data_IF_295657529958
#
_entry.id   IF_295657529958
#
_cell.length_a   1.000
_cell.length_b   1.000
_cell.length_c   1.000
_cell.angle_alpha   90.00
_cell.angle_beta   90.00
_cell.angle_gamma   90.00
#
_symmetry.space_group_name_H-M   'P 1'
#
loop_
_entity.id
_entity.type
_entity.pdbx_description
1 polymer ?
#
# COMPACT_ATOMS: atom_id res chain seq x y z
N UNK A 1 17.74 14.10 5.02
CA UNK A 1 16.74 13.05 5.04
C UNK A 1 17.74 11.34 5.51
N UNK A 2 17.01 10.84 5.49
CA UNK A 2 17.33 8.87 5.84
C UNK A 2 18.38 8.83 7.19
N UNK A 3 18.28 10.00 8.11
CA UNK A 3 19.18 10.05 9.21
C UNK A 3 17.69 8.72 10.50
N UNK A 4 18.52 7.56 10.30
CA UNK A 4 18.19 6.44 11.38
C UNK A 4 17.76 6.62 12.59
N UNK A 5 19.04 7.50 13.65
CA UNK A 5 18.73 8.11 15.14
C UNK A 5 17.77 9.15 15.39
N UNK A 6 17.26 10.13 13.95
CA UNK A 6 16.46 11.01 14.44
C UNK A 6 14.53 11.10 14.53
N UNK A 7 14.24 9.36 14.81
CA UNK A 7 12.86 9.29 15.16
C UNK A 7 12.72 7.82 15.90
N UNK A 8 12.90 7.71 17.20
CA UNK A 8 13.41 6.71 17.90
C UNK A 8 12.15 6.14 18.66
N UNK A 9 11.80 5.05 18.37
CA UNK A 9 10.42 4.48 18.98
C UNK A 9 10.64 3.64 20.44
N UNK A 10 9.54 4.18 21.43
CA UNK A 10 9.73 3.84 22.75
C UNK A 10 9.43 2.56 22.62
N UNK A 11 9.71 1.41 23.58
CA UNK A 11 9.26 0.25 23.72
C UNK A 11 8.40 0.21 24.73
N UNK A 12 7.33 -0.73 24.34
CA UNK A 12 6.08 -0.81 25.61
C UNK A 12 6.11 -2.37 25.73
N UNK A 13 5.03 -2.57 26.51
CA UNK A 13 4.59 -3.67 27.38
C UNK A 13 4.35 -5.10 25.68
N UNK A 14 4.76 -6.11 25.96
CA UNK A 14 4.63 -7.01 25.00
C UNK A 14 5.66 -7.55 24.09
N UNK A 15 6.57 -6.25 24.14
CA UNK A 15 7.44 -6.43 22.68
C UNK A 15 6.99 -5.79 21.51
N UNK A 16 5.94 -4.34 22.07
CA UNK A 16 5.42 -3.12 20.90
C UNK A 16 6.66 -2.16 21.18
N UNK A 17 6.42 -1.58 20.51
CA UNK A 17 7.24 -0.36 19.79
C UNK A 17 5.95 0.66 19.44
N UNK A 18 6.31 1.91 19.93
CA UNK A 18 5.33 2.91 19.47
C UNK A 18 6.26 4.49 19.03
N UNK A 19 5.82 4.90 17.90
CA UNK A 19 6.89 6.52 17.66
C UNK A 19 5.59 6.93 17.60
N UNK A 20 5.22 8.64 17.92
CA UNK A 20 4.28 9.40 17.59
C UNK A 20 5.62 11.07 16.86
N UNK A 21 5.19 11.11 15.38
CA UNK A 21 5.53 12.06 14.85
C UNK A 21 4.68 13.49 14.83
N UNK A 22 5.19 14.66 15.36
CA UNK A 22 4.29 15.65 15.73
C UNK A 22 3.98 16.37 13.87
N UNK A 23 3.11 16.56 13.70
CA UNK A 23 2.69 17.54 12.50
C UNK A 23 3.65 18.51 12.32
N UNK A 24 4.18 19.24 11.13
CA UNK A 24 5.12 20.26 11.01
C UNK A 24 4.35 21.25 11.76
N UNK A 25 5.01 22.70 11.47
CA UNK A 25 4.09 23.78 12.17
C UNK A 25 3.05 24.23 11.67
N UNK A 26 2.79 24.32 10.28
CA UNK A 26 1.71 23.92 9.71
C UNK A 26 0.57 23.41 9.84
N UNK A 27 0.69 22.84 11.02
CA UNK A 27 -0.30 21.31 10.98
C UNK A 27 -0.32 20.32 10.08
N UNK A 28 0.33 20.44 8.74
CA UNK A 28 0.51 19.14 8.08
C UNK A 28 1.18 17.92 8.16
N UNK A 29 0.46 16.76 7.57
CA UNK A 29 1.15 15.75 8.01
C UNK A 29 2.98 15.59 7.68
N UNK A 30 3.87 15.03 9.17
CA UNK A 30 5.22 15.68 8.83
C UNK A 30 5.90 14.57 8.26
N UNK A 31 4.66 13.03 7.32
CA UNK A 31 5.65 12.41 6.15
C UNK A 31 4.74 12.92 4.69
N UNK A 32 5.48 13.03 4.24
CA UNK A 32 4.38 13.64 2.78
C UNK A 32 4.00 12.38 1.88
N UNK A 33 2.80 12.09 1.33
CA UNK A 33 2.38 11.26 0.48
C UNK A 33 3.64 10.47 -0.69
N UNK A 34 3.28 9.34 -0.47
CA UNK A 34 4.44 9.19 -1.63
C UNK A 34 5.96 9.01 -1.45
N UNK A 35 6.06 9.52 -0.15
CA UNK A 35 7.22 9.20 0.36
C UNK A 35 7.84 8.07 0.80
N UNK A 36 8.99 7.71 0.58
CA UNK A 36 9.67 6.02 0.87
C UNK A 36 10.11 6.05 2.21
N UNK A 37 9.37 5.11 3.43
CA UNK A 37 9.50 4.66 4.37
C UNK A 37 10.39 3.23 4.73
N UNK A 38 10.72 3.77 5.75
CA UNK A 38 11.81 2.28 6.45
C UNK A 38 11.90 2.09 7.86
N UNK A 39 11.88 0.72 8.48
CA UNK A 39 11.38 0.66 9.77
C UNK A 39 13.15 0.58 9.93
N UNK A 40 14.09 1.66 10.69
CA UNK A 40 15.21 0.62 11.47
C UNK A 40 15.49 0.18 12.62
N UNK A 41 15.70 -1.13 12.62
CA UNK A 41 16.13 -2.28 13.32
C UNK A 41 17.32 -3.03 13.77
N UNK A 42 17.57 -2.59 15.21
CA UNK A 42 18.93 -3.25 16.14
C UNK A 42 18.76 -3.55 16.44
N UNK A 43 19.95 -5.18 16.04
CA UNK A 43 19.77 -6.38 16.87
C UNK A 43 21.34 -6.25 16.74
N UNK A 44 21.84 -7.23 17.70
CA UNK A 44 23.38 -7.27 18.29
C UNK A 44 24.60 -6.34 17.47
N UNK A 45 24.26 -5.27 17.73
CA UNK A 45 24.91 -4.07 17.19
C UNK A 45 24.72 -3.31 15.53
N UNK A 46 24.09 -4.56 14.73
CA UNK A 46 23.51 -4.83 13.36
C UNK A 46 22.14 -3.82 13.24
N UNK A 47 22.16 -2.92 12.24
CA UNK A 47 20.86 -2.32 11.99
C UNK A 47 20.70 -2.95 10.68
N UNK A 48 19.48 -3.01 10.56
CA UNK A 48 19.12 -3.22 9.43
C UNK A 48 17.56 -2.34 8.76
N UNK A 49 17.23 -2.04 7.71
CA UNK A 49 16.08 -1.63 7.15
C UNK A 49 14.95 -2.87 6.73
N UNK A 50 13.83 -2.57 7.41
CA UNK A 50 13.10 -3.23 7.40
C UNK A 50 11.33 -2.48 6.82
N UNK A 51 10.55 -3.03 5.72
CA UNK A 51 9.37 -3.32 5.55
C UNK A 51 8.30 -3.39 6.62
N UNK A 52 7.63 -2.05 6.54
CA UNK A 52 6.36 -2.10 8.10
C UNK A 52 5.57 -3.88 7.92
N UNK A 53 5.18 -4.61 8.35
CA UNK A 53 4.56 -5.72 8.56
C UNK A 53 2.97 -5.16 8.18
N UNK A 54 2.56 -3.95 8.28
CA UNK A 54 1.57 -3.35 8.07
C UNK A 54 1.40 -2.02 7.09
N UNK A 55 2.34 -2.27 5.82
CA UNK A 55 2.64 -1.58 4.91
C UNK A 55 1.65 -1.68 4.52
N UNK A 56 0.33 -0.45 3.46
CA UNK A 56 -0.36 -0.48 3.18
C UNK A 56 0.07 -0.31 1.33
N UNK A 57 0.99 -0.14 1.16
CA UNK A 57 1.57 0.17 -0.11
C UNK A 57 2.43 0.29 -0.90
N UNK A 58 3.54 -1.03 -1.26
CA UNK A 58 4.76 -1.02 -1.82
C UNK A 58 4.76 -0.64 -3.63
N UNK A 59 6.50 -0.15 -3.73
CA UNK A 59 6.78 -0.30 -5.14
C UNK A 59 8.03 -1.18 -5.10
N UNK A 60 7.77 -1.58 -6.73
CA UNK A 60 9.67 -1.88 -7.00
C UNK A 60 10.20 -1.14 -8.16
N UNK A 61 10.72 0.14 -7.58
CA UNK A 61 11.40 0.77 -8.77
C UNK A 61 12.37 0.26 -9.76
N UNK A 62 12.07 0.53 -10.95
CA UNK A 62 12.61 -0.07 -12.35
C UNK A 62 14.41 0.06 -11.85
N UNK A 63 15.10 0.89 -11.05
CA UNK A 63 16.52 0.94 -10.87
C UNK A 63 16.61 -0.13 -9.78
N UNK A 64 16.03 -0.65 -8.96
CA UNK A 64 16.00 -1.67 -7.63
C UNK A 64 15.46 -3.40 -7.79
N UNK A 65 15.96 -3.49 -6.63
CA UNK A 65 15.42 -5.20 -6.96
C UNK A 65 14.90 -5.39 -5.72
N UNK A 66 14.69 -4.04 -4.92
CA UNK A 66 14.09 -4.55 -3.70
C UNK A 66 12.58 -3.20 -3.77
N UNK A 67 11.57 -3.88 -2.92
CA UNK A 67 10.53 -3.53 -3.04
C UNK A 67 10.77 -2.07 -1.63
N UNK A 68 10.19 -1.26 -2.01
CA UNK A 68 9.84 0.13 -1.04
C UNK A 68 8.58 0.54 -0.46
N UNK A 69 8.62 0.62 1.10
CA UNK A 69 7.13 1.21 1.29
C UNK A 69 7.10 2.63 1.21
N UNK A 70 5.69 3.02 0.30
CA UNK A 70 5.41 4.42 0.30
C UNK A 70 4.51 4.66 1.13
N UNK A 71 4.44 6.07 1.79
CA UNK A 71 3.69 6.81 2.73
C UNK A 71 2.56 6.44 1.76
N UNK A 72 1.52 5.74 2.02
CA UNK A 72 0.19 6.18 1.14
C UNK A 72 -1.04 6.84 2.22
N UNK A 73 -0.97 8.00 1.94
CA UNK A 73 -1.83 8.94 2.52
C UNK A 73 -2.11 9.97 1.55
N UNK A 74 -2.54 9.32 0.47
CA UNK A 74 -3.05 10.57 -0.99
C UNK A 74 -4.34 11.67 0.12
N UNK A 75 -4.05 13.03 -0.67
CA UNK A 75 -4.96 13.94 -0.43
C UNK A 75 -6.55 13.63 -0.72
N UNK A 76 -6.75 12.87 -2.10
CA UNK A 76 -8.16 12.90 -2.38
C UNK A 76 -8.10 10.92 -2.54
N UNK A 77 -9.06 10.82 -1.65
CA UNK A 77 -9.11 9.21 -1.67
C UNK A 77 -10.43 9.30 -2.27
N UNK A 78 -10.57 7.62 -2.89
CA UNK A 78 -11.39 7.17 -3.27
C UNK A 78 -12.98 7.41 -2.74
N UNK A 79 -14.33 7.56 -3.13
CA UNK A 79 -15.53 7.67 -1.99
C UNK A 79 -15.98 6.37 -2.82
N UNK A 80 -16.86 5.42 -2.55
CA UNK A 80 -17.15 4.42 -2.71
C UNK A 80 -18.65 4.77 -3.48
N UNK A 81 -19.24 4.84 -4.58
CA UNK A 81 -20.64 5.32 -5.06
C UNK A 81 -21.51 4.54 -5.30
N UNK A 82 -21.50 2.97 -5.45
CA UNK A 82 -22.37 2.36 -5.05
C UNK A 82 -22.39 1.14 -4.06
N UNK A 83 -23.25 0.69 -3.45
CA UNK A 83 -23.91 -0.05 -2.49
C UNK A 83 -23.14 -1.30 -2.63
N UNK A 84 -22.93 -2.19 -2.00
CA UNK A 84 -22.99 -3.61 -2.07
C UNK A 84 -23.76 -4.27 -2.86
N UNK A 85 -24.30 -5.09 -3.85
CA UNK A 85 -25.39 -6.18 -4.13
C UNK A 85 -25.88 -6.66 -3.09
N UNK A 86 -27.16 -6.58 -3.56
CA UNK A 86 -28.25 -8.21 -2.34
C UNK A 86 -27.27 -9.57 -2.47
N UNK A 87 -27.49 -10.23 -1.39
CA UNK A 87 -26.90 -11.13 -1.46
C UNK A 87 -27.49 -12.33 -2.82
N UNK A 88 -27.13 -13.46 -3.78
CA UNK A 88 -27.71 -13.53 -5.15
C UNK A 88 -27.92 -15.13 -4.18
N UNK A 89 -28.83 -15.53 -4.75
CA UNK A 89 -29.45 -16.99 -4.31
C UNK A 89 -28.53 -17.93 -4.37
N UNK A 90 -27.87 -17.82 -5.50
CA UNK A 90 -27.50 -18.78 -6.31
C UNK A 90 -25.44 -18.39 -6.77
N UNK A 91 -24.07 -18.52 -6.18
CA UNK A 91 -23.08 -18.32 -7.21
C UNK A 91 -22.61 -18.69 -8.42
N UNK A 92 -22.51 -17.47 -9.01
CA UNK A 92 -22.20 -17.92 -10.19
C UNK A 92 -20.84 -17.14 -10.13
N UNK A 93 -19.57 -17.49 -9.87
CA UNK A 93 -18.69 -17.02 -9.71
C UNK A 93 -17.65 -17.16 -11.19
N UNK A 94 -16.89 -15.56 -11.23
CA UNK A 94 -16.18 -15.63 -12.61
C UNK A 94 -14.95 -15.06 -11.61
N UNK A 95 -13.77 -16.44 -12.15
CA UNK A 95 -12.29 -16.73 -11.84
C UNK A 95 -11.59 -15.49 -12.64
N UNK A 96 -11.02 -14.97 -12.23
CA UNK A 96 -9.92 -13.77 -12.47
C UNK A 96 -8.42 -13.48 -12.47
N UNK A 97 -7.78 -13.03 -12.93
CA UNK A 97 -6.18 -12.39 -12.58
C UNK A 97 -6.44 -10.96 -13.53
N UNK A 98 -6.26 -9.73 -12.79
CA UNK A 98 -6.43 -8.43 -13.14
C UNK A 98 -5.54 -8.39 -14.17
N UNK A 99 -3.69 -8.72 -13.54
CA UNK A 99 -2.50 -8.81 -14.38
C UNK A 99 -2.48 -9.41 -15.79
N UNK A 100 -2.81 -10.44 -16.10
CA UNK A 100 -2.84 -11.05 -17.76
C UNK A 100 -4.38 -10.80 -17.86
N UNK A 101 -5.30 -10.25 -17.90
CA UNK A 101 -6.74 -10.14 -18.45
C UNK A 101 -6.89 -8.87 -19.77
N UNK A 102 -5.64 -8.70 -20.24
CA UNK A 102 -5.62 -8.42 -21.46
C UNK A 102 -4.58 -8.97 -22.27
N UNK A 103 -4.88 -8.75 -23.76
CA UNK A 103 -3.87 -9.41 -24.64
C UNK A 103 -2.43 -8.64 -24.74
N UNK A 104 -2.28 -7.90 -24.65
CA UNK A 104 -1.26 -6.66 -24.66
C UNK A 104 -0.74 -7.91 -23.65
N UNK A 105 1.22 -7.71 -24.23
CA UNK A 105 2.38 -8.19 -23.51
C UNK A 105 2.73 -7.73 -22.43
N UNK A 106 1.93 -7.27 -21.42
CA UNK A 106 2.17 -6.11 -20.10
C UNK A 106 1.42 -6.66 -19.27
N UNK A 107 1.92 -6.11 -17.95
CA UNK A 107 1.39 -6.16 -16.52
C UNK A 107 -0.29 -5.12 -17.06
N UNK A 108 -1.39 -6.05 -16.59
CA UNK A 108 -2.72 -5.02 -17.31
C UNK A 108 -3.23 -4.21 -15.50
N UNK A 109 -3.82 -3.26 -16.09
CA UNK A 109 -4.20 -1.85 -14.51
C UNK A 109 -5.40 -2.70 -14.01
N UNK A 110 -5.70 -2.46 -12.69
CA UNK A 110 -6.49 -2.37 -12.12
C UNK A 110 -7.93 -1.47 -13.22
N UNK A 111 -7.19 -0.42 -13.66
CA UNK A 111 -8.61 0.14 -14.38
C UNK A 111 -8.68 -0.23 -15.53
N UNK A 112 -7.83 -0.56 -16.67
CA UNK A 112 -8.31 -1.35 -17.49
C UNK A 112 -9.38 -3.00 -17.04
N UNK A 113 -8.75 -3.15 -16.64
CA UNK A 113 -9.75 -4.50 -16.11
C UNK A 113 -11.21 -4.29 -15.60
N UNK A 114 -11.38 -3.06 -14.65
CA UNK A 114 -12.78 -2.90 -14.50
C UNK A 114 -13.88 -2.07 -15.64
N UNK A 115 -12.90 -1.31 -16.65
CA UNK A 115 -13.42 -0.91 -18.04
C UNK A 115 -13.88 -1.59 -19.24
N UNK A 116 -13.13 -2.42 -18.80
CA UNK A 116 -12.64 -3.47 -20.64
C UNK A 116 -13.54 -4.79 -20.09
N UNK A 117 -12.96 -5.40 -18.97
CA UNK A 117 -13.55 -7.07 -18.37
C UNK A 117 -14.54 -6.80 -17.87
N UNK A 118 -14.75 -6.03 -16.94
CA UNK A 118 -16.02 -6.60 -15.81
C UNK A 118 -17.71 -5.99 -16.92
N UNK A 119 -17.37 -5.46 -17.56
CA UNK A 119 -18.76 -5.26 -18.68
C UNK A 119 -18.63 -6.44 -19.37
N UNK A 120 -17.94 -7.51 -19.77
CA UNK A 120 -17.98 -8.54 -20.75
C UNK A 120 -18.30 -9.67 -19.33
N UNK A 121 -18.16 -9.79 -18.54
CA UNK A 121 -18.44 -10.89 -17.31
C UNK A 121 -19.61 -10.63 -16.95
N UNK A 122 -20.69 -9.14 -16.85
CA UNK A 122 -21.65 -9.34 -17.04
C UNK A 122 -22.84 -9.59 -17.86
N UNK A 123 -22.19 -9.69 -18.95
CA UNK A 123 -22.59 -10.42 -20.07
C UNK A 123 -22.97 -11.78 -20.21
N UNK A 124 -22.03 -12.23 -19.51
CA UNK A 124 -22.37 -13.91 -19.24
C UNK A 124 -23.36 -14.33 -18.81
#
# INVERSE_FOLDING_TARGET
>A
GWNRESHKYKREEHGKWRLVIPPNSDGSCAIPHGSIVKIAVTKNGKTMDKLSPWAAYVTRPKDTVVYHQQFYNPPNKYKLVHPRPKRPASLRIYEAHVGISSPEGKVNTYRAFADDVIPRIVKQ
#
